data_IF_227895856371
#
_entry.id   IF_227895856371
#
_cell.length_a   1.000
_cell.length_b   1.000
_cell.length_c   1.000
_cell.angle_alpha   90.00
_cell.angle_beta   90.00
_cell.angle_gamma   90.00
#
_symmetry.space_group_name_H-M   'P 1'
#
loop_
_entity.id
_entity.type
_entity.pdbx_description
1 polymer ?
#
# COMPACT_ATOMS: atom_id res chain seq x y z
N UNK A 1 10.87 -19.83 -0.44
CA UNK A 1 9.62 -20.93 -0.51
C UNK A 1 8.40 -20.83 -1.54
N UNK A 2 7.74 -19.61 -1.03
CA UNK A 2 6.84 -19.05 -1.52
C UNK A 2 6.76 -18.38 -2.74
N UNK A 3 7.92 -17.54 -3.00
CA UNK A 3 8.03 -17.13 -4.45
C UNK A 3 8.18 -18.16 -5.50
N UNK A 4 9.10 -19.43 -5.03
CA UNK A 4 9.51 -20.61 -6.65
C UNK A 4 7.84 -21.38 -6.12
N UNK A 5 7.21 -21.53 -5.21
CA UNK A 5 5.69 -22.07 -5.18
C UNK A 5 4.60 -21.50 -6.45
N UNK A 6 4.90 -19.74 -6.17
CA UNK A 6 3.79 -18.88 -6.56
C UNK A 6 4.26 -19.25 -8.73
N UNK A 7 6.03 -19.24 -8.98
CA UNK A 7 6.25 -19.32 -10.08
C UNK A 7 5.53 -20.61 -10.77
N UNK A 8 6.13 -21.86 -10.02
CA UNK A 8 5.60 -23.21 -10.22
C UNK A 8 3.93 -23.39 -11.00
N UNK A 9 3.16 -22.52 -9.57
CA UNK A 9 1.97 -22.49 -10.04
C UNK A 9 1.48 -21.67 -11.68
N UNK A 10 2.58 -20.76 -11.51
CA UNK A 10 2.15 -19.84 -12.89
C UNK A 10 2.99 -20.46 -14.43
N UNK A 11 3.49 -21.28 -13.89
CA UNK A 11 3.81 -21.82 -15.11
C UNK A 11 3.28 -23.03 -14.85
N UNK A 12 2.47 -24.11 -14.15
CA UNK A 12 1.64 -25.14 -14.54
C UNK A 12 0.48 -24.41 -15.26
N UNK A 13 -0.04 -23.39 -15.25
CA UNK A 13 -1.30 -22.63 -15.33
C UNK A 13 -1.01 -21.85 -16.66
N UNK A 14 -0.02 -22.00 -17.45
CA UNK A 14 0.55 -21.16 -18.39
C UNK A 14 0.14 -20.02 -18.30
N UNK A 15 0.35 -18.71 -17.32
CA UNK A 15 0.51 -17.67 -16.78
C UNK A 15 0.50 -16.82 -18.26
N UNK A 16 0.13 -16.04 -18.90
CA UNK A 16 0.51 -14.97 -19.60
C UNK A 16 1.36 -13.87 -19.47
N UNK A 17 0.42 -13.57 -18.60
CA UNK A 17 1.57 -12.42 -17.59
C UNK A 17 1.64 -12.62 -16.23
N UNK A 18 2.58 -11.95 -15.10
CA UNK A 18 2.66 -12.49 -13.65
C UNK A 18 2.78 -10.83 -13.42
N UNK A 19 1.67 -10.13 -12.60
CA UNK A 19 2.10 -9.12 -11.37
C UNK A 19 3.25 -9.54 -10.70
N UNK A 20 4.22 -9.43 -10.05
CA UNK A 20 5.10 -9.57 -8.83
C UNK A 20 5.34 -8.67 -8.16
N UNK A 21 4.92 -8.90 -7.20
CA UNK A 21 5.25 -7.23 -6.00
C UNK A 21 6.89 -8.27 -5.20
N UNK A 22 7.46 -7.43 -5.26
CA UNK A 22 8.84 -7.32 -4.44
C UNK A 22 8.76 -7.44 -2.95
N UNK A 23 9.46 -8.71 -2.19
CA UNK A 23 9.00 -8.44 -0.64
C UNK A 23 9.62 -8.10 -0.21
N UNK A 24 11.00 -7.44 0.13
CA UNK A 24 11.76 -6.56 0.26
C UNK A 24 13.26 -6.54 -0.61
N UNK A 25 12.82 -5.19 -0.30
CA UNK A 25 14.21 -4.26 -1.09
C UNK A 25 13.93 -4.40 -2.59
N UNK A 26 14.74 -5.39 -3.22
CA UNK A 26 14.49 -5.73 -5.21
C UNK A 26 16.12 -6.28 -5.36
N UNK A 27 17.06 -6.22 -5.09
CA UNK A 27 18.08 -6.42 -5.84
C UNK A 27 18.33 -8.06 -5.11
N UNK A 28 18.16 -7.86 -3.51
CA UNK A 28 18.51 -9.44 -3.26
C UNK A 28 17.45 -9.81 -2.85
N UNK A 29 16.17 -9.41 -3.13
CA UNK A 29 14.82 -10.53 -3.02
C UNK A 29 14.14 -11.77 -3.91
N UNK A 30 13.97 -12.55 -3.20
CA UNK A 30 13.40 -13.90 -4.18
C UNK A 30 12.74 -13.81 -5.31
N UNK A 31 11.87 -12.76 -5.45
CA UNK A 31 11.43 -12.84 -7.28
C UNK A 31 12.19 -11.98 -8.05
N UNK A 32 13.72 -11.42 -7.31
CA UNK A 32 14.61 -11.01 -8.64
C UNK A 32 15.52 -11.86 -9.04
N UNK A 33 14.66 -13.07 -9.25
CA UNK A 33 15.84 -14.30 -10.07
C UNK A 33 15.01 -14.26 -11.51
N UNK A 34 13.82 -13.39 -11.68
CA UNK A 34 13.45 -13.32 -12.81
C UNK A 34 14.99 -12.26 -14.33
N UNK A 35 14.70 -12.71 -14.97
CA UNK A 35 15.82 -12.22 -16.06
C UNK A 35 15.06 -11.46 -17.09
N UNK A 36 15.91 -10.36 -17.49
CA UNK A 36 15.25 -9.30 -18.62
C UNK A 36 14.78 -10.50 -19.71
N UNK A 37 13.35 -10.03 -20.63
CA UNK A 37 12.91 -10.48 -21.50
C UNK A 37 13.97 -10.00 -22.86
N UNK A 38 14.88 -10.75 -23.57
CA UNK A 38 15.98 -10.53 -24.21
C UNK A 38 15.33 -10.96 -25.56
N UNK A 39 14.77 -12.23 -25.28
CA UNK A 39 13.99 -13.08 -27.07
C UNK A 39 12.52 -13.32 -27.72
N UNK A 40 12.14 -12.60 -28.17
CA UNK A 40 10.88 -12.92 -28.71
C UNK A 40 10.31 -14.40 -28.72
N UNK A 41 11.18 -14.85 -29.18
CA UNK A 41 10.92 -16.45 -29.28
C UNK A 41 11.52 -17.54 -28.06
N UNK A 42 11.90 -17.08 -26.80
CA UNK A 42 12.36 -17.06 -25.63
C UNK A 42 11.14 -16.23 -24.71
N UNK A 43 9.88 -16.70 -24.39
CA UNK A 43 8.74 -16.16 -23.84
C UNK A 43 8.70 -15.68 -22.55
N UNK A 44 9.95 -15.68 -21.60
CA UNK A 44 9.46 -15.31 -19.76
C UNK A 44 10.70 -14.35 -19.62
N UNK A 45 10.40 -13.65 -18.66
CA UNK A 45 10.88 -12.94 -17.69
C UNK A 45 10.57 -11.40 -17.99
N UNK A 46 11.03 -10.16 -17.52
CA UNK A 46 10.38 -9.35 -16.68
C UNK A 46 10.27 -8.73 -17.80
N UNK A 47 9.06 -7.84 -18.81
CA UNK A 47 8.86 -6.81 -19.68
C UNK A 47 8.95 -5.59 -19.61
N UNK A 48 8.25 -5.31 -17.87
CA UNK A 48 8.54 -3.72 -17.37
C UNK A 48 9.40 -3.88 -16.12
N UNK A 49 10.08 -2.45 -15.60
CA UNK A 49 9.82 -2.63 -14.01
C UNK A 49 9.34 -1.81 -13.42
N UNK A 50 8.72 -2.04 -12.03
CA UNK A 50 7.94 -0.03 -11.23
C UNK A 50 8.11 -0.50 -10.18
N UNK A 51 9.20 1.21 -10.23
CA UNK A 51 9.36 1.91 -8.99
C UNK A 51 8.67 2.63 -7.92
N UNK A 52 7.46 2.31 -7.17
CA UNK A 52 6.54 3.32 -6.63
C UNK A 52 7.16 4.29 -5.80
N UNK A 53 6.38 4.88 -4.74
CA UNK A 53 6.82 5.56 -4.14
C UNK A 53 7.97 4.83 -2.79
N UNK A 54 8.91 5.54 -2.76
CA UNK A 54 9.94 5.30 -1.54
C UNK A 54 10.07 6.08 -0.66
N UNK A 55 9.46 5.62 0.60
CA UNK A 55 9.87 6.04 2.00
C UNK A 55 11.07 5.35 2.58
N UNK A 56 10.90 6.11 3.89
CA UNK A 56 12.08 5.13 5.15
C UNK A 56 11.39 4.46 5.61
N UNK A 57 11.34 2.83 5.07
CA UNK A 57 10.93 2.14 6.20
C UNK A 57 11.59 0.46 5.89
N UNK A 58 12.05 -0.09 6.61
CA UNK A 58 13.02 -1.45 7.02
C UNK A 58 14.55 -0.81 6.87
N UNK A 59 14.53 0.37 7.62
CA UNK A 59 16.05 1.18 7.83
C UNK A 59 16.87 -0.37 8.26
N UNK A 60 16.57 -0.96 9.07
CA UNK A 60 17.80 -2.15 9.62
C UNK A 60 18.31 -3.40 8.66
N UNK A 61 17.56 -3.32 7.14
CA UNK A 61 17.75 -4.12 6.73
C UNK A 61 18.35 -3.48 4.69
N UNK A 62 17.52 -2.18 4.77
CA UNK A 62 17.57 -1.24 3.22
C UNK A 62 18.64 -0.27 3.25
N UNK A 63 19.45 -0.33 4.59
CA UNK A 63 19.98 1.35 5.15
C UNK A 63 19.23 2.54 5.57
N UNK A 64 19.61 3.64 5.82
CA UNK A 64 19.44 4.76 7.03
C UNK A 64 19.11 5.64 5.85
N UNK A 65 19.00 6.04 4.43
CA UNK A 65 19.11 6.86 3.80
C UNK A 65 18.25 6.42 3.02
N UNK A 66 16.77 7.63 1.94
CA UNK A 66 16.42 7.28 1.19
C UNK A 66 17.78 6.76 -0.99
N UNK A 67 18.54 7.28 -0.48
CA UNK A 67 19.34 7.04 -1.91
C UNK A 67 19.80 4.96 -1.47
N UNK A 68 20.15 4.78 -0.14
CA UNK A 68 20.44 3.70 -0.05
C UNK A 68 18.89 2.78 -0.75
N UNK A 69 18.40 2.91 0.14
CA UNK A 69 17.07 1.89 -0.01
C UNK A 69 16.53 1.72 -1.64
N UNK A 70 16.78 3.22 -2.07
CA UNK A 70 16.42 3.32 -3.56
C UNK A 70 17.70 2.31 -4.40
N UNK A 71 18.87 2.24 -4.07
CA UNK A 71 19.70 1.34 -4.57
C UNK A 71 19.85 -0.14 -4.74
N UNK A 72 18.53 -0.61 -3.06
CA UNK A 72 18.33 -2.01 -3.29
C UNK A 72 17.09 -2.06 -4.18
N UNK A 73 16.07 -0.80 -3.91
CA UNK A 73 15.19 -1.14 -4.83
C UNK A 73 15.19 -1.12 -6.63
N UNK A 74 16.16 -0.34 -6.87
CA UNK A 74 16.36 -0.03 -8.26
C UNK A 74 17.42 -1.17 -9.07
N UNK A 75 17.61 -2.40 -8.12
CA UNK A 75 18.08 -3.52 -8.02
C UNK A 75 17.23 -4.74 -9.44
N UNK A 76 16.24 -4.49 -9.19
CA UNK A 76 15.22 -4.97 -10.32
C UNK A 76 14.52 -4.48 -11.31
N UNK A 77 15.69 -2.72 -11.98
CA UNK A 77 15.64 -2.72 -13.12
C UNK A 77 16.49 -3.77 -14.00
N UNK A 78 16.36 -3.73 -15.27
CA UNK A 78 17.17 -5.19 -16.12
C UNK A 78 17.19 -4.68 -17.41
N UNK A 79 18.30 -5.22 -18.09
CA UNK A 79 18.84 -4.31 -18.94
C UNK A 79 17.97 -4.80 -20.20
N UNK A 80 17.86 -3.28 -21.16
CA UNK A 80 16.93 -3.09 -21.94
C UNK A 80 15.09 -2.51 -21.93
N UNK A 81 14.79 -3.31 -20.93
CA UNK A 81 13.88 -3.16 -20.17
C UNK A 81 13.24 -1.98 -19.32
N UNK A 82 11.81 -0.84 -19.81
CA UNK A 82 11.27 -0.03 -19.26
C UNK A 82 11.47 -0.57 -17.89
N UNK A 83 11.56 1.02 -17.44
CA UNK A 83 11.14 0.93 -15.64
C UNK A 83 10.61 2.61 -15.74
N UNK A 84 9.02 1.97 -15.07
CA UNK A 84 8.20 3.33 -14.74
C UNK A 84 8.63 3.57 -13.37
N UNK A 85 8.63 4.90 -12.68
CA UNK A 85 8.82 5.35 -11.57
C UNK A 85 7.87 6.39 -10.98
N UNK A 86 7.41 6.64 -9.92
CA UNK A 86 7.04 7.62 -9.16
C UNK A 86 7.49 8.53 -9.10
N UNK A 87 7.16 9.45 -10.15
CA UNK A 87 7.71 11.44 -10.02
C UNK A 87 7.32 12.04 -8.90
N UNK A 88 6.80 11.46 -7.70
CA UNK A 88 6.44 11.96 -6.17
C UNK A 88 7.80 11.92 -5.56
N UNK A 89 8.71 10.72 -5.72
CA UNK A 89 9.61 10.52 -5.21
C UNK A 89 10.68 11.57 -5.09
N UNK A 90 11.50 11.71 -4.08
CA UNK A 90 12.67 12.57 -3.84
C UNK A 90 13.59 12.38 -4.54
N UNK A 91 14.68 13.62 -4.67
CA UNK A 91 15.24 14.22 -5.83
C UNK A 91 16.41 12.69 -5.99
N UNK A 92 16.64 12.73 -4.82
CA UNK A 92 18.18 11.16 -4.70
C UNK A 92 17.71 10.41 -4.87
N UNK A 93 16.10 9.59 -4.91
CA UNK A 93 15.67 8.45 -5.37
C UNK A 93 15.36 8.16 -6.96
N UNK A 94 14.86 9.65 -7.73
CA UNK A 94 14.91 9.31 -9.18
C UNK A 94 16.49 9.95 -9.52
N UNK A 95 17.61 10.32 -8.79
CA UNK A 95 18.82 9.87 -9.22
C UNK A 95 19.14 8.42 -9.54
N UNK A 96 19.00 8.37 -8.49
CA UNK A 96 19.57 6.54 -8.25
C UNK A 96 18.89 5.38 -9.40
N UNK A 97 17.32 5.81 -9.65
CA UNK A 97 16.78 5.24 -10.62
C UNK A 97 17.33 5.25 -11.61
N UNK A 98 17.27 6.67 -12.48
CA UNK A 98 17.62 6.95 -13.40
C UNK A 98 19.18 6.62 -14.04
N UNK A 99 20.11 6.97 -13.23
CA UNK A 99 21.12 6.36 -13.49
C UNK A 99 21.73 4.66 -12.97
N UNK A 100 20.67 4.39 -12.81
CA UNK A 100 20.83 2.58 -12.79
C UNK A 100 19.86 2.38 -14.14
N UNK A 101 18.94 2.86 -14.47
CA UNK A 101 18.45 2.32 -15.75
C UNK A 101 19.48 2.80 -17.19
N UNK A 102 20.02 4.09 -16.96
CA UNK A 102 21.32 4.65 -18.11
C UNK A 102 21.92 3.08 -18.10
N UNK A 103 22.40 2.66 -16.55
CA UNK A 103 23.40 1.39 -16.90
C UNK A 103 22.95 0.39 -17.44
N UNK A 104 21.48 0.03 -16.84
CA UNK A 104 21.11 -1.18 -17.99
C UNK A 104 20.73 -0.48 -19.57
N UNK A 105 20.54 0.40 -19.82
CA UNK A 105 20.17 0.66 -21.26
C UNK A 105 18.49 0.77 -21.29
N UNK A 106 18.26 0.63 -20.07
CA UNK A 106 16.44 0.94 -19.59
C UNK A 106 16.05 2.10 -20.06
N UNK A 107 15.11 2.57 -20.81
CA UNK A 107 13.67 3.73 -20.73
C UNK A 107 13.13 3.89 -19.53
N UNK A 108 13.56 5.05 -18.88
CA UNK A 108 12.59 5.38 -17.66
C UNK A 108 11.75 6.48 -17.62
N UNK A 109 10.44 6.14 -17.75
CA UNK A 109 9.07 6.87 -17.62
C UNK A 109 8.80 7.41 -16.24
N UNK A 110 9.10 8.56 -15.89
CA UNK A 110 8.84 9.14 -14.47
C UNK A 110 7.66 9.41 -14.89
N UNK A 111 6.92 9.06 -13.73
CA UNK A 111 5.58 9.67 -14.22
C UNK A 111 4.82 10.87 -12.74
N UNK A 112 4.62 12.00 -13.49
CA UNK A 112 3.71 13.20 -12.50
C UNK A 112 2.43 13.04 -12.91
N UNK A 113 0.72 12.68 -11.85
CA UNK A 113 0.10 12.86 -12.29
C UNK A 113 -0.11 14.34 -12.33
N UNK A 114 -1.19 15.39 -13.11
CA UNK A 114 -1.19 16.53 -13.21
C UNK A 114 -2.44 16.86 -12.36
N UNK A 115 -2.33 17.92 -11.50
CA UNK A 115 -3.57 17.59 -10.25
C UNK A 115 -4.68 18.60 -11.60
N UNK A 116 -6.31 18.82 -11.50
CA UNK A 116 -6.85 19.48 -12.00
C UNK A 116 -7.58 20.58 -11.11
N UNK A 117 -8.89 21.25 -11.24
CA UNK A 117 -9.32 22.05 -10.63
C UNK A 117 -9.83 21.65 -9.53
N UNK A 118 -10.00 20.39 -9.44
CA UNK A 118 -11.42 19.32 -8.78
C UNK A 118 -10.41 18.83 -7.70
N UNK A 119 -10.10 18.76 -6.31
CA UNK A 119 -9.82 18.86 -5.26
C UNK A 119 -9.34 16.97 -5.24
N UNK A 120 -8.21 16.60 -5.59
CA UNK A 120 -8.68 14.89 -4.88
C UNK A 120 -8.47 14.51 -6.63
N UNK A 121 -8.57 14.94 -7.56
CA UNK A 121 -8.62 15.05 -8.83
C UNK A 121 -7.35 15.02 -9.88
N UNK A 122 -6.27 14.12 -10.79
CA UNK A 122 -5.51 14.12 -11.89
C UNK A 122 -5.41 13.08 -12.66
N UNK A 123 -5.03 14.18 -14.20
CA UNK A 123 -5.28 13.52 -14.94
C UNK A 123 -3.91 12.85 -15.50
N UNK A 124 -3.58 11.39 -15.91
CA UNK A 124 -2.56 10.89 -16.22
C UNK A 124 -2.42 10.68 -17.70
N UNK A 125 -1.07 11.04 -17.95
CA UNK A 125 -0.64 11.18 -19.44
C UNK A 125 0.07 9.51 -19.65
N UNK A 126 -0.52 9.06 -21.09
CA UNK A 126 -0.21 7.83 -21.34
C UNK A 126 0.06 7.68 -22.49
N UNK A 127 1.30 6.68 -22.96
CA UNK A 127 1.51 7.19 -24.54
C UNK A 127 0.66 5.58 -25.81
N UNK A 128 0.10 5.50 -25.26
CA UNK A 128 -0.61 4.42 -25.41
C UNK A 128 -2.00 4.18 -25.17
N UNK A 129 -2.36 4.50 -24.25
CA UNK A 129 -3.93 4.92 -23.84
C UNK A 129 -4.57 6.32 -23.42
N UNK A 130 -3.79 7.47 -23.95
CA UNK A 130 -4.19 8.56 -23.99
C UNK A 130 -4.07 9.31 -22.62
N UNK A 131 -4.91 10.10 -22.24
CA UNK A 131 -5.40 11.02 -21.23
C UNK A 131 -6.24 10.12 -20.13
N UNK A 132 -5.59 9.89 -19.03
CA UNK A 132 -6.61 8.70 -17.99
C UNK A 132 -6.77 10.03 -16.48
N UNK A 133 -8.37 10.19 -16.57
CA UNK A 133 -8.50 11.05 -15.39
C UNK A 133 -8.42 9.38 -13.88
N UNK A 134 -8.12 10.07 -12.87
CA UNK A 134 -7.60 9.38 -11.80
C UNK A 134 -8.95 9.07 -10.89
N UNK A 135 -10.42 10.15 -11.25
CA UNK A 135 -11.36 9.79 -10.41
C UNK A 135 -12.15 8.19 -11.04
N UNK A 136 -11.47 7.87 -12.02
CA UNK A 136 -12.37 6.56 -12.50
C UNK A 136 -11.71 5.27 -11.25
N UNK A 137 -10.72 5.55 -10.60
CA UNK A 137 -10.17 4.09 -9.87
C UNK A 137 -11.23 4.58 -8.74
N UNK A 138 -11.43 3.32 -7.52
CA UNK A 138 -12.36 3.44 -6.48
C UNK A 138 -11.59 3.07 -5.59
N UNK A 139 -10.29 3.52 -5.76
CA UNK A 139 -9.33 3.58 -4.45
C UNK A 139 -9.23 4.81 -3.65
N UNK A 140 -9.29 5.36 -2.68
CA UNK A 140 -9.58 6.50 -2.16
C UNK A 140 -7.97 6.97 -1.51
N UNK A 141 -8.05 8.32 -0.91
CA UNK A 141 -6.96 8.68 -0.89
C UNK A 141 -5.75 9.37 -2.42
N UNK A 142 -5.33 10.36 -1.88
CA UNK A 142 -5.12 11.37 -3.12
C UNK A 142 -4.08 10.81 -3.85
N UNK A 143 -3.13 10.35 -2.99
CA UNK A 143 -1.59 9.16 -3.43
C UNK A 143 -1.97 8.12 -4.17
N UNK A 144 -3.34 8.11 -4.33
CA UNK A 144 -3.66 6.77 -5.31
C UNK A 144 -3.87 7.20 -7.00
N UNK A 145 -3.58 8.84 -7.20
CA UNK A 145 -3.37 9.14 -8.63
C UNK A 145 -2.08 8.79 -8.88
N UNK A 146 -0.83 8.95 -8.25
CA UNK A 146 0.82 8.22 -8.37
C UNK A 146 0.63 6.93 -8.65
N UNK A 147 -0.24 6.00 -7.79
CA UNK A 147 -0.12 4.84 -8.00
C UNK A 147 -0.36 4.08 -9.07
N UNK A 148 -1.78 5.01 -9.53
CA UNK A 148 -2.70 4.70 -11.11
C UNK A 148 -2.09 4.76 -11.89
N UNK A 149 -0.71 6.25 -11.67
CA UNK A 149 -0.05 6.79 -13.10
C UNK A 149 1.44 5.36 -12.98
N UNK A 150 1.60 5.10 -12.39
CA UNK A 150 2.49 3.83 -12.15
C UNK A 150 2.07 2.57 -12.96
N UNK A 151 0.93 2.40 -12.45
CA UNK A 151 0.45 1.19 -13.21
C UNK A 151 -0.06 1.10 -14.53
N UNK A 152 -0.85 2.36 -14.90
CA UNK A 152 -1.23 2.74 -16.13
C UNK A 152 -0.22 2.99 -17.60
N UNK A 153 1.10 3.47 -16.59
CA UNK A 153 2.85 3.72 -17.97
C UNK A 153 2.88 2.29 -17.48
N UNK A 154 3.29 1.38 -16.89
CA UNK A 154 3.84 0.05 -17.01
C UNK A 154 2.65 -0.74 -17.56
N UNK A 155 1.78 -0.36 -17.88
CA UNK A 155 0.99 -1.10 -18.75
C UNK A 155 1.18 -0.57 -19.89
N UNK A 156 0.85 0.82 -20.64
CA UNK A 156 1.36 1.58 -21.72
C UNK A 156 2.73 1.04 -22.33
N UNK A 157 4.02 0.81 -21.19
CA UNK A 157 5.38 0.81 -21.44
C UNK A 157 5.29 -0.54 -22.41
N UNK A 158 4.25 -1.63 -22.09
CA UNK A 158 4.28 -2.84 -23.01
C UNK A 158 3.15 -3.08 -23.73
N UNK A 159 2.44 -2.21 -23.90
CA UNK A 159 1.54 -2.50 -25.09
C UNK A 159 1.54 -3.28 -26.03
N UNK A 160 2.73 -3.17 -26.52
CA UNK A 160 2.96 -3.70 -28.18
C UNK A 160 3.14 -5.81 -27.78
N UNK A 161 3.46 -6.06 -26.42
CA UNK A 161 3.33 -7.44 -26.41
C UNK A 161 1.31 -7.72 -26.40
N UNK A 162 0.28 -6.64 -26.36
CA UNK A 162 -0.77 -7.03 -25.97
C UNK A 162 -1.52 -6.01 -26.95
N UNK A 163 -1.67 -6.71 -28.40
CA UNK A 163 -2.12 -5.83 -29.35
C UNK A 163 -3.55 -5.59 -29.59
N UNK A 164 -4.06 -6.11 -28.79
CA UNK A 164 -6.24 -6.18 -28.32
C UNK A 164 -6.26 -5.59 -26.86
N UNK A 165 -5.25 -5.36 -26.26
CA UNK A 165 -5.68 -3.87 -25.26
C UNK A 165 -5.85 -3.05 -25.31
N UNK A 166 -7.40 -2.24 -25.15
CA UNK A 166 -7.69 -1.24 -25.43
C UNK A 166 -8.13 0.04 -24.16
N UNK A 167 -7.96 1.17 -24.69
CA UNK A 167 -8.30 2.48 -23.84
C UNK A 167 -9.48 1.58 -22.85
N UNK A 168 -10.67 1.17 -23.44
CA UNK A 168 -11.65 0.94 -23.03
C UNK A 168 -11.34 -0.41 -21.85
N UNK A 169 -10.93 -1.63 -22.04
CA UNK A 169 -10.18 -2.28 -21.27
C UNK A 169 -9.22 -1.57 -20.04
N UNK A 170 -8.49 -0.88 -20.17
CA UNK A 170 -7.98 -0.20 -19.40
C UNK A 170 -8.90 0.63 -18.44
N UNK A 171 -9.57 1.41 -19.09
CA UNK A 171 -10.38 2.07 -17.78
C UNK A 171 -11.37 0.96 -17.37
N UNK A 172 -12.04 -0.27 -17.74
CA UNK A 172 -12.83 -0.99 -17.43
C UNK A 172 -12.17 -1.83 -16.08
N UNK A 173 -10.98 -2.08 -16.73
CA UNK A 173 -9.95 -2.89 -15.44
C UNK A 173 -9.38 -1.71 -14.27
N UNK A 174 -9.07 -0.60 -14.52
CA UNK A 174 -9.03 0.17 -13.22
C UNK A 174 -10.80 0.79 -12.41
N UNK A 175 -11.50 0.54 -12.83
CA UNK A 175 -12.98 1.10 -12.64
C UNK A 175 -13.21 -0.48 -11.65
N UNK A 176 -12.69 -1.75 -11.93
CA UNK A 176 -12.98 -3.09 -11.27
C UNK A 176 -12.05 -3.42 -10.09
N UNK A 177 -10.81 -2.30 -9.59
CA UNK A 177 -9.96 -2.42 -8.56
C UNK A 177 -10.54 -2.53 -7.19
N UNK A 178 -10.20 -3.60 -7.26
CA UNK A 178 -10.09 -3.58 -5.56
C UNK A 178 -8.68 -4.00 -4.55
N UNK A 179 -8.74 -3.11 -3.59
CA UNK A 179 -7.67 -3.17 -2.57
C UNK A 179 -7.72 -3.67 -1.09
N UNK A 180 -8.17 -4.89 -0.41
CA UNK A 180 -8.46 -4.74 0.85
C UNK A 180 -7.46 -4.14 1.56
N UNK A 181 -8.01 -3.77 2.63
CA UNK A 181 -6.76 -2.94 3.63
C UNK A 181 -6.46 -1.79 3.17
N UNK A 182 -6.87 -1.16 2.35
CA UNK A 182 -6.34 0.26 1.82
C UNK A 182 -7.52 1.61 1.92
N UNK A 183 -7.56 2.28 3.12
CA UNK A 183 -8.17 3.33 2.80
C UNK A 183 -9.79 2.38 2.86
N UNK A 184 -10.18 1.18 3.21
CA UNK A 184 -11.06 0.42 2.83
C UNK A 184 -12.33 0.88 3.68
N UNK A 185 -13.86 1.10 2.90
CA UNK A 185 -15.03 1.56 3.89
C UNK A 185 -15.76 0.34 3.54
N UNK A 186 -15.87 -0.26 4.81
CA UNK A 186 -17.21 -1.41 4.88
C UNK A 186 -17.70 -1.59 5.97
N UNK A 187 -19.06 -1.97 6.45
CA UNK A 187 -19.74 -2.22 7.32
C UNK A 187 -19.31 -3.35 8.06
N UNK A 188 -19.25 -3.39 9.58
CA UNK A 188 -18.86 -4.25 10.28
C UNK A 188 -20.06 -4.45 11.32
N UNK A 189 -20.17 -5.78 10.58
CA UNK A 189 -21.15 -6.57 12.46
C UNK A 189 -20.82 -6.64 12.93
N UNK A 190 -21.44 -6.04 14.24
CA UNK A 190 -20.87 -6.25 15.50
C UNK A 190 -21.74 -7.26 15.73
N UNK A 191 -21.29 -7.99 17.43
CA UNK A 191 -22.55 -8.77 18.21
C UNK A 191 -24.12 -8.29 18.69
N UNK A 192 -23.90 -7.30 18.82
CA UNK A 192 -25.15 -5.86 18.99
C UNK A 192 -26.22 -5.80 17.57
N UNK A 193 -26.26 -6.42 16.72
CA UNK A 193 -26.98 -6.65 15.31
C UNK A 193 -27.01 -5.42 14.85
N UNK A 194 -26.22 -4.67 14.88
CA UNK A 194 -25.68 -3.41 14.12
C UNK A 194 -24.53 -3.03 12.90
N UNK A 195 -24.73 -2.85 12.08
CA UNK A 195 -23.77 -2.56 11.15
C UNK A 195 -23.16 -1.33 11.27
N UNK A 196 -21.64 -0.96 11.23
CA UNK A 196 -21.38 -0.31 11.50
C UNK A 196 -20.29 0.54 10.24
N UNK A 197 -20.09 1.52 10.05
CA UNK A 197 -19.34 2.10 8.78
C UNK A 197 -18.15 1.84 9.53
N UNK A 198 -16.84 1.38 8.83
CA UNK A 198 -15.28 1.66 8.99
C UNK A 198 -14.61 1.25 8.66
N UNK A 199 -13.53 2.12 8.46
CA UNK A 199 -12.43 2.54 7.65
C UNK A 199 -11.28 1.64 8.33
N UNK A 200 -10.94 0.87 7.30
CA UNK A 200 -9.81 -0.51 7.49
C UNK A 200 -8.51 0.35 6.48
N UNK A 201 -6.98 0.27 7.07
CA UNK A 201 -5.84 0.67 6.70
C UNK A 201 -4.88 -0.12 7.56
N UNK A 202 -4.05 -0.62 6.51
CA UNK A 202 -3.22 -1.19 6.95
C UNK A 202 -1.57 -0.20 7.26
N UNK A 203 -1.94 1.13 7.07
CA UNK A 203 -0.46 2.21 8.06
C UNK A 203 0.20 1.71 9.25
N UNK A 204 1.39 1.61 8.44
CA UNK A 204 2.19 0.90 9.22
C UNK A 204 3.71 1.36 9.47
N UNK A 205 3.76 2.38 8.92
CA UNK A 205 4.86 3.63 9.29
C UNK A 205 4.82 5.15 8.80
N UNK A 206 5.74 6.03 9.33
CA UNK A 206 5.07 6.92 9.18
C UNK A 206 4.46 8.02 8.00
N UNK A 207 5.59 7.79 6.79
CA UNK A 207 4.71 8.13 5.41
C UNK A 207 2.76 7.65 5.08
N UNK A 208 2.87 6.76 5.62
CA UNK A 208 1.69 5.54 5.73
C UNK A 208 0.80 6.32 6.59
N UNK A 209 1.03 6.66 7.58
CA UNK A 209 0.49 7.60 8.58
C UNK A 209 -0.17 8.75 8.76
N UNK A 210 1.04 9.72 7.53
CA UNK A 210 0.29 10.81 7.33
C UNK A 210 -0.87 10.43 6.34
N UNK A 211 -0.44 10.14 5.62
CA UNK A 211 -1.35 9.84 4.34
C UNK A 211 -3.10 9.45 4.86
N UNK A 212 -2.97 8.49 6.04
CA UNK A 212 -4.01 8.12 6.56
C UNK A 212 -4.97 8.96 7.18
N UNK A 213 -4.23 9.79 8.36
CA UNK A 213 -4.39 11.34 8.60
C UNK A 213 -4.86 12.68 7.47
N UNK A 214 -4.26 12.89 6.51
CA UNK A 214 -4.77 13.33 5.16
C UNK A 214 -6.12 13.57 5.08
N UNK A 215 -6.46 11.77 5.02
CA UNK A 215 -8.19 11.68 4.82
C UNK A 215 -8.51 11.48 5.96
N UNK A 216 -8.60 11.12 7.19
CA UNK A 216 -8.84 11.16 7.96
C UNK A 216 -10.02 12.52 8.45
N UNK A 217 -8.70 13.20 8.49
CA UNK A 217 -8.71 14.75 8.17
C UNK A 217 -9.78 15.55 7.10
N UNK A 218 -9.87 15.02 6.36
CA UNK A 218 -10.47 15.75 4.74
C UNK A 218 -11.98 14.92 4.99
N UNK A 219 -12.38 14.13 5.16
CA UNK A 219 -13.06 12.82 5.31
C UNK A 219 -13.96 12.32 6.27
N UNK A 220 -13.57 12.39 7.31
CA UNK A 220 -14.05 11.50 8.38
C UNK A 220 -14.69 12.52 9.68
N UNK A 221 -13.67 13.67 9.69
CA UNK A 221 -13.72 14.40 10.54
C UNK A 221 -15.10 15.68 9.96
N UNK A 222 -15.61 15.91 10.68
CA UNK A 222 -16.61 16.93 10.03
C UNK A 222 -16.42 18.83 10.62
N UNK A 223 -15.76 18.57 11.62
CA UNK A 223 -14.30 20.09 12.50
C UNK A 223 -12.69 19.71 12.71
N UNK A 224 -12.04 20.22 12.98
CA UNK A 224 -10.77 19.59 13.03
C UNK A 224 -10.73 18.95 14.81
N UNK A 225 -12.05 19.13 15.50
CA UNK A 225 -11.71 18.68 16.60
C UNK A 225 -13.05 17.59 16.39
N UNK A 226 -13.15 17.07 15.50
CA UNK A 226 -14.47 16.18 15.73
C UNK A 226 -13.95 14.61 16.43
N UNK A 227 -14.02 14.24 17.57
CA UNK A 227 -13.44 12.90 17.65
C UNK A 227 -13.59 11.62 16.43
N UNK A 228 -12.60 10.55 16.32
CA UNK A 228 -12.68 9.73 16.08
C UNK A 228 -11.78 8.40 16.97
N UNK A 229 -12.64 7.18 16.83
CA UNK A 229 -12.69 6.09 17.43
C UNK A 229 -11.56 5.26 16.94
N UNK A 230 -10.50 4.56 17.07
CA UNK A 230 -9.32 4.33 16.74
C UNK A 230 -9.36 2.65 17.44
N UNK A 231 -9.19 1.73 16.34
CA UNK A 231 -9.07 0.10 17.05
C UNK A 231 -7.47 -0.47 16.18
N UNK A 232 -6.39 -0.26 17.51
CA UNK A 232 -4.90 -0.46 16.63
C UNK A 232 -3.96 -1.48 16.93
N UNK A 233 -3.20 -2.32 15.96
CA UNK A 233 -2.37 -2.99 16.70
C UNK A 233 -0.92 -2.86 16.03
N UNK A 234 -0.24 -2.97 15.96
CA UNK A 234 0.86 -3.10 15.43
C UNK A 234 2.05 -3.92 15.75
N UNK A 235 2.49 -4.34 14.35
CA UNK A 235 3.69 -5.46 14.54
C UNK A 235 4.95 -5.45 15.11
N UNK A 236 5.42 -6.44 15.77
CA UNK A 236 6.63 -6.24 16.39
C UNK A 236 7.83 -5.90 15.98
N UNK A 237 8.70 -4.61 16.39
CA UNK A 237 9.81 -3.86 16.08
C UNK A 237 9.32 -2.98 14.82
N UNK A 238 8.20 -1.96 14.55
CA UNK A 238 7.62 -0.90 14.27
C UNK A 238 7.84 -0.03 15.39
N UNK A 239 8.00 1.42 14.84
CA UNK A 239 7.88 2.26 15.57
C UNK A 239 6.66 2.92 15.63
N UNK A 240 5.70 2.23 16.72
CA UNK A 240 4.17 2.57 16.46
C UNK A 240 3.94 4.23 17.58
N UNK A 241 5.04 4.67 18.12
CA UNK A 241 5.04 6.07 18.92
C UNK A 241 5.11 6.77 17.91
N UNK A 242 5.73 6.78 17.07
CA UNK A 242 6.22 7.74 15.96
C UNK A 242 4.42 7.60 14.59
N UNK A 243 4.21 6.81 14.39
CA UNK A 243 2.80 6.48 13.74
C UNK A 243 1.71 7.53 14.76
N UNK A 244 1.40 6.89 16.10
CA UNK A 244 0.39 7.20 16.75
C UNK A 244 0.51 8.87 16.85
N UNK A 245 1.22 9.52 16.92
CA UNK A 245 1.60 11.04 17.24
C UNK A 245 1.08 11.52 15.99
N UNK A 246 1.48 10.89 15.10
CA UNK A 246 0.94 10.98 13.37
C UNK A 246 -0.52 11.26 13.46
N UNK A 247 -0.88 10.00 13.43
CA UNK A 247 -2.73 10.10 13.28
C UNK A 247 -3.16 10.69 14.23
N UNK A 248 -3.09 10.28 15.72
CA UNK A 248 -3.95 10.74 16.77
C UNK A 248 -4.63 12.35 17.17
N UNK A 249 -5.23 12.45 17.74
CA UNK A 249 -5.78 13.99 18.13
C UNK A 249 -5.95 13.72 19.03
N UNK A 250 -6.05 14.84 20.64
CA UNK A 250 -6.22 14.87 22.03
C UNK A 250 -7.53 14.45 22.03
N UNK A 251 -8.53 14.89 21.44
CA UNK A 251 -9.92 14.16 21.59
C UNK A 251 -10.64 12.76 20.93
N UNK A 252 -9.27 12.09 20.34
CA UNK A 252 -9.35 10.77 19.44
C UNK A 252 -9.82 9.61 21.13
N UNK A 253 -10.37 8.79 20.68
CA UNK A 253 -10.87 7.44 21.38
C UNK A 253 -9.62 6.38 21.03
N UNK A 254 -9.64 5.64 21.87
CA UNK A 254 -8.65 4.32 21.17
C UNK A 254 -8.72 3.33 21.72
N UNK A 255 -8.60 2.21 21.36
CA UNK A 255 -8.81 0.79 21.65
C UNK A 255 -7.63 0.01 21.44
N UNK A 256 -6.53 -0.35 21.84
CA UNK A 256 -5.54 -0.86 21.46
C UNK A 256 -5.68 -2.65 21.70
N UNK A 257 -5.26 -3.39 20.58
CA UNK A 257 -5.80 -4.81 20.55
C UNK A 257 -4.27 -5.25 20.17
N UNK A 258 -4.34 -6.82 19.86
CA UNK A 258 -3.54 -7.49 19.49
C UNK A 258 -3.97 -8.67 17.89
N UNK A 259 -3.30 -8.12 17.12
CA UNK A 259 -3.59 -9.68 16.13
C UNK A 259 -3.49 -11.04 16.41
N UNK A 260 -4.01 -11.92 15.86
CA UNK A 260 -3.49 -13.55 16.28
C UNK A 260 -2.53 -13.66 15.02
N UNK A 261 -2.43 -15.30 15.57
CA UNK A 261 -0.63 -15.92 14.90
C UNK A 261 -1.82 -16.02 13.72
N UNK A 262 -0.33 -15.18 12.79
CA UNK A 262 -0.14 -15.32 11.62
C UNK A 262 0.02 -16.84 10.97
N UNK A 263 -0.56 -17.26 9.58
CA UNK A 263 -0.41 -18.64 9.41
C UNK A 263 0.62 -18.64 8.24
N UNK A 264 1.57 -19.53 8.97
CA UNK A 264 2.94 -19.94 7.83
C UNK A 264 3.96 -18.69 8.68
N UNK A 265 3.94 -17.94 9.42
CA UNK A 265 4.90 -16.74 9.70
C UNK A 265 4.78 -17.08 11.31
N UNK A 266 5.35 -17.85 12.00
CA UNK A 266 4.82 -17.70 13.55
C UNK A 266 6.43 -16.89 14.59
N UNK A 267 7.00 -16.07 13.33
CA UNK A 267 7.84 -15.15 14.18
C UNK A 267 7.32 -13.91 14.10
N UNK A 268 6.07 -13.52 13.35
CA UNK A 268 5.29 -12.38 13.35
C UNK A 268 4.52 -12.40 14.38
N UNK A 269 4.38 -11.29 15.58
CA UNK A 269 3.74 -10.93 16.69
C UNK A 269 3.17 -9.78 16.65
N UNK A 270 2.14 -9.33 17.19
CA UNK A 270 1.76 -8.34 17.44
C UNK A 270 2.79 -7.80 18.95
N UNK A 271 3.09 -6.49 19.01
CA UNK A 271 2.79 -5.71 20.40
C UNK A 271 1.56 -5.68 21.16
N UNK A 272 1.65 -5.56 22.33
CA UNK A 272 0.85 -5.85 23.34
C UNK A 272 -0.33 -4.78 23.31
N UNK A 273 -1.56 -5.35 23.68
CA UNK A 273 -2.70 -4.16 23.80
C UNK A 273 -2.39 -3.04 24.82
N UNK A 274 -1.28 -3.69 26.19
CA UNK A 274 -0.66 -3.15 27.19
C UNK A 274 0.35 -1.82 26.67
N UNK A 275 1.11 -2.18 25.95
CA UNK A 275 2.26 -1.24 25.27
C UNK A 275 1.40 -0.19 24.48
N UNK A 276 0.61 -0.23 23.36
CA UNK A 276 -0.24 0.49 22.52
C UNK A 276 -1.17 0.91 23.38
N UNK A 277 -1.53 1.00 24.59
CA UNK A 277 -2.35 2.21 25.32
C UNK A 277 -1.36 2.82 26.18
N UNK A 278 -0.43 2.41 26.36
CA UNK A 278 0.47 3.12 27.13
C UNK A 278 1.12 4.55 26.32
N UNK A 279 1.21 4.38 25.07
CA UNK A 279 1.77 5.13 23.94
C UNK A 279 0.95 5.94 23.93
N UNK A 280 -0.55 5.03 23.59
CA UNK A 280 -1.68 6.26 23.34
C UNK A 280 -2.07 7.03 24.03
N UNK A 281 -1.94 6.58 25.66
CA UNK A 281 -2.27 7.66 26.85
C UNK A 281 -1.52 8.78 26.68
N UNK A 282 -0.23 8.95 26.40
CA UNK A 282 0.43 10.04 26.48
C UNK A 282 0.26 11.26 24.65
N UNK A 283 -0.64 10.73 24.06
CA UNK A 283 -1.11 11.14 22.95
C UNK A 283 -2.46 11.93 22.91
N UNK A 284 -3.70 11.08 23.56
CA UNK A 284 -4.97 11.61 23.52
C UNK A 284 -5.50 11.60 25.46
N UNK A 285 -6.34 12.68 25.17
CA UNK A 285 -7.11 13.54 26.41
C UNK A 285 -7.92 12.38 26.95
N UNK A 286 -9.14 12.02 25.95
CA UNK A 286 -9.86 11.13 25.85
C UNK A 286 -9.63 9.70 26.51
N UNK A 287 -10.76 8.69 26.04
CA UNK A 287 -10.07 7.24 26.99
C UNK A 287 -9.68 6.66 25.83
N UNK A 288 -9.01 5.99 26.59
CA UNK A 288 -8.08 4.68 26.30
C UNK A 288 -7.99 3.27 26.71
N UNK A 289 -8.49 2.40 25.58
CA UNK A 289 -9.40 1.22 26.39
C UNK A 289 -8.09 0.04 25.71
N UNK A 290 -7.95 -0.99 26.16
CA UNK A 290 -7.64 -2.43 25.67
C UNK A 290 -8.46 -3.83 25.57
N UNK A 291 -8.09 -4.62 24.64
CA UNK A 291 -8.34 -5.82 24.75
C UNK A 291 -7.06 -7.00 23.42
N UNK A 292 -6.38 -7.95 24.17
CA UNK A 292 -6.04 -8.72 23.25
C UNK A 292 -6.71 -9.43 22.31
N UNK A 293 -8.09 -9.05 21.91
CA UNK A 293 -8.66 -9.59 21.08
C UNK A 293 -9.37 -8.92 19.92
N UNK A 294 -9.07 -9.24 18.64
CA UNK A 294 -9.04 -7.79 17.89
C UNK A 294 -10.99 -7.67 18.04
N UNK A 295 -11.85 -8.85 18.09
CA UNK A 295 -13.41 -9.02 17.47
C UNK A 295 -13.99 -8.19 19.54
N UNK A 296 -13.47 -8.72 20.24
CA UNK A 296 -13.66 -8.03 21.76
C UNK A 296 -13.40 -6.62 21.70
N UNK A 297 -12.28 -5.99 21.35
CA UNK A 297 -11.88 -4.08 21.00
C UNK A 297 -12.81 -4.19 19.77
N UNK A 298 -12.89 -4.39 18.98
CA UNK A 298 -14.32 -4.16 18.18
C UNK A 298 -15.67 -3.61 19.03
N UNK A 299 -15.85 -4.89 19.50
CA UNK A 299 -17.31 -5.17 20.72
C UNK A 299 -17.27 -3.66 21.74
N UNK A 300 -16.09 -3.22 22.19
CA UNK A 300 -15.52 -2.06 22.87
C UNK A 300 -16.29 -0.49 22.37
N UNK A 301 -16.38 -0.39 20.85
CA UNK A 301 -17.04 0.78 19.93
C UNK A 301 -18.09 1.12 20.48
N UNK A 302 -18.33 1.70 20.89
CA UNK A 302 -19.51 2.51 21.53
C UNK A 302 -20.38 3.59 20.89
N UNK A 303 -19.23 4.38 19.65
CA UNK A 303 -20.01 4.88 18.57
C UNK A 303 -20.43 4.03 17.17
N UNK A 304 -21.95 4.82 16.57
CA UNK A 304 -21.94 4.19 14.63
C UNK A 304 -21.07 5.29 13.99
N UNK A 305 -20.24 6.39 14.06
CA UNK A 305 -19.65 6.63 13.23
C UNK A 305 -18.46 7.59 13.62
N UNK A 306 -17.43 7.47 12.39
CA UNK A 306 -15.71 7.93 12.49
C UNK A 306 -14.87 6.69 13.36
N UNK A 307 -15.18 5.54 12.74
CA UNK A 307 -14.28 4.31 13.07
C UNK A 307 -13.28 3.51 12.19
N UNK A 308 -11.85 4.13 12.63
CA UNK A 308 -10.83 3.49 11.71
C UNK A 308 -10.00 2.31 12.63
N UNK A 309 -10.09 1.33 12.38
CA UNK A 309 -9.05 0.40 12.02
C UNK A 309 -8.30 0.24 11.61
N UNK A 310 -6.40 0.45 12.36
CA UNK A 310 -5.66 0.50 11.68
C UNK A 310 -4.09 0.08 12.53
N UNK A 311 -2.88 0.00 11.69
CA UNK A 311 -1.57 -0.10 12.34
C UNK A 311 -0.87 -1.60 11.73
N UNK A 312 -1.42 -2.45 11.13
CA UNK A 312 -1.28 -3.75 10.73
C UNK A 312 -1.86 -4.07 9.66
N UNK A 313 -1.55 -4.97 8.88
CA UNK A 313 -2.46 -5.21 7.59
C UNK A 313 -2.98 -6.95 8.53
N UNK A 314 -1.67 -7.43 9.42
CA UNK A 314 -2.59 -8.37 10.30
C UNK A 314 -4.07 -8.73 11.21
N UNK A 315 -3.80 -6.87 11.65
CA UNK A 315 -4.92 -6.73 12.12
C UNK A 315 -6.30 -6.69 11.27
N UNK A 316 -6.08 -5.73 10.06
CA UNK A 316 -7.09 -5.95 8.77
C UNK A 316 -7.54 -7.09 8.50
N UNK A 317 -6.62 -7.91 8.04
CA UNK A 317 -6.93 -9.19 7.42
C UNK A 317 -7.58 -9.98 8.59
N UNK A 318 -7.45 -10.18 10.01
CA UNK A 318 -8.35 -10.39 10.87
C UNK A 318 -9.63 -10.58 10.80
N UNK A 319 -9.81 -9.01 11.04
CA UNK A 319 -11.15 -8.19 10.83
C UNK A 319 -12.18 -8.70 9.30
N UNK A 320 -11.31 -8.80 8.30
CA UNK A 320 -11.97 -9.64 6.94
C UNK A 320 -12.12 -10.96 7.11
N UNK A 321 -11.31 -11.64 7.50
CA UNK A 321 -11.72 -12.93 7.66
C UNK A 321 -12.84 -13.13 8.34
N UNK A 322 -12.73 -12.37 9.23
CA UNK A 322 -14.48 -12.40 10.64
C UNK A 322 -15.45 -12.13 9.45
N UNK A 323 -15.30 -10.99 8.63
CA UNK A 323 -16.62 -10.25 7.84
C UNK A 323 -16.79 -11.61 6.87
N UNK A 324 -16.29 -12.29 6.36
CA UNK A 324 -16.48 -13.55 5.46
C UNK A 324 -17.00 -14.94 5.82
N UNK A 325 -17.33 -15.07 7.30
CA UNK A 325 -17.93 -15.96 7.82
C UNK A 325 -19.57 -15.31 8.04
#
# INVERSE_FOLDING_TARGET
MLTVTAFEIFRRERVRVAVVEVGLGGRLDATNVLVANEDENDNWGVISSVITKIGLDHQGFLGSTLGKIAKEKAGIIKPFIPVVVDGSNAPEVLEVVTSTAENNNAHVEIVVPQPTRVPGESLIKTSNFGIINSKITPLKGNYQANNLGCAVNALSSVAHFFPDLTRDHVLKGIGKTNWPGRLQVLDISLDKDRDIPVLLDGAHNDEAAEKLREYIDTTLRKSPDSPVTFVVAFTQGKDFNSILQRVLKPQDTVIATEFGKVDGMPWISSHTSQEVADVAQTVVSSQVQQSSNVREAVNLVDTTDRIVIFGSLYLVSEVLRWQRR
#
